data_IF_409479832660
#
_entry.id   IF_409479832660
#
_cell.length_a   1.000
_cell.length_b   1.000
_cell.length_c   1.000
_cell.angle_alpha   90.00
_cell.angle_beta   90.00
_cell.angle_gamma   90.00
#
_symmetry.space_group_name_H-M   'P 1'
#
loop_
_entity.id
_entity.type
_entity.pdbx_description
1 polymer ?
#
# COMPACT_ATOMS: atom_id res chain seq x y z
N UNK A 1 17.57 24.81 -42.52
CA UNK A 1 16.79 25.00 -41.28
C UNK A 1 16.68 23.50 -40.93
N UNK A 2 17.35 23.66 -39.41
CA UNK A 2 17.20 22.39 -38.94
C UNK A 2 16.50 23.12 -37.31
N UNK A 3 14.77 22.99 -37.11
CA UNK A 3 14.15 22.74 -36.76
C UNK A 3 14.70 21.83 -35.48
N UNK A 4 15.34 22.44 -34.39
CA UNK A 4 15.82 21.52 -33.41
C UNK A 4 14.53 21.70 -31.88
N UNK A 5 13.67 20.98 -32.22
CA UNK A 5 12.94 20.51 -30.70
C UNK A 5 13.62 20.00 -29.60
N UNK A 6 13.77 21.20 -28.49
CA UNK A 6 14.44 20.24 -27.40
C UNK A 6 13.45 19.40 -26.45
N UNK A 7 13.61 18.75 -26.68
CA UNK A 7 12.99 17.14 -26.27
C UNK A 7 13.11 17.61 -24.66
N UNK A 8 12.65 18.92 -24.13
CA UNK A 8 12.88 18.85 -22.71
C UNK A 8 12.22 17.55 -21.32
N UNK A 9 13.35 16.93 -21.47
CA UNK A 9 12.90 15.29 -20.38
C UNK A 9 13.12 16.38 -18.94
N UNK A 10 11.76 16.33 -18.72
CA UNK A 10 11.62 16.47 -17.35
C UNK A 10 12.23 15.23 -15.99
N UNK A 11 13.23 15.52 -15.77
CA UNK A 11 14.21 15.05 -15.34
C UNK A 11 13.87 15.10 -13.77
N UNK A 12 12.90 14.20 -12.81
CA UNK A 12 12.99 14.37 -11.91
C UNK A 12 13.98 14.38 -10.73
N UNK A 13 13.90 15.36 -9.88
CA UNK A 13 15.05 15.87 -8.69
C UNK A 13 14.58 14.99 -7.50
N UNK A 14 14.98 14.60 -7.06
CA UNK A 14 14.69 13.94 -5.44
C UNK A 14 15.83 14.20 -4.33
N UNK A 15 14.86 14.62 -3.50
CA UNK A 15 15.83 15.59 -2.63
C UNK A 15 15.62 14.52 -1.19
N UNK A 16 16.44 14.03 -0.25
CA UNK A 16 15.89 13.51 0.97
C UNK A 16 16.31 14.39 1.96
N UNK A 17 16.22 14.91 3.15
CA UNK A 17 16.74 14.93 4.37
C UNK A 17 16.49 14.62 5.57
N UNK A 18 17.65 13.93 5.83
CA UNK A 18 17.54 13.40 6.93
C UNK A 18 18.02 14.05 8.27
N UNK A 19 16.78 14.30 9.12
CA UNK A 19 16.98 14.54 10.80
C UNK A 19 17.18 13.81 11.91
N UNK A 20 16.97 13.56 12.91
CA UNK A 20 17.43 12.97 14.47
C UNK A 20 16.02 12.09 13.83
N UNK A 21 15.17 12.07 14.07
CA UNK A 21 13.97 11.66 13.81
C UNK A 21 12.79 11.15 12.60
N UNK A 22 13.27 12.63 11.61
CA UNK A 22 12.52 13.15 10.49
C UNK A 22 12.85 12.86 9.47
N UNK A 23 12.63 12.42 8.55
CA UNK A 23 12.93 12.38 7.06
C UNK A 23 12.13 13.05 6.41
N UNK A 24 12.64 14.04 5.10
CA UNK A 24 11.39 15.03 4.66
C UNK A 24 12.67 14.93 3.10
N UNK A 25 10.96 13.94 2.24
CA UNK A 25 11.61 13.82 0.57
C UNK A 25 10.44 15.29 0.05
N UNK A 26 11.54 15.42 -1.01
CA UNK A 26 10.99 16.57 -1.94
C UNK A 26 11.12 16.17 -3.37
N UNK A 27 10.56 16.18 -4.14
CA UNK A 27 10.24 16.05 -5.12
C UNK A 27 10.04 16.73 -6.57
N UNK A 28 10.89 17.54 -7.44
CA UNK A 28 10.70 18.34 -8.19
C UNK A 28 10.42 17.13 -10.15
N UNK A 29 9.75 18.30 -11.01
CA UNK A 29 9.14 17.67 -11.77
C UNK A 29 8.27 16.53 -11.85
N UNK A 30 7.15 17.04 -11.23
CA UNK A 30 6.40 16.05 -11.14
C UNK A 30 4.88 17.28 -10.89
N UNK A 31 4.27 16.39 -11.33
CA UNK A 31 2.20 16.85 -10.65
C UNK A 31 2.18 16.15 -8.85
N UNK A 32 1.18 17.65 -8.55
CA UNK A 32 0.44 16.91 -7.29
C UNK A 32 0.11 15.51 -7.22
N UNK A 33 -0.91 15.08 -8.15
CA UNK A 33 -1.36 14.24 -8.57
C UNK A 33 -0.50 12.67 -8.94
N UNK A 34 0.64 12.97 -9.63
CA UNK A 34 1.41 11.60 -9.43
C UNK A 34 1.79 11.73 -8.35
N UNK A 35 2.63 12.60 -7.81
CA UNK A 35 2.88 11.95 -6.29
C UNK A 35 2.05 11.79 -5.83
N UNK A 36 0.71 12.13 -5.13
CA UNK A 36 -0.46 11.87 -4.60
C UNK A 36 -0.68 10.03 -5.01
N UNK A 37 -0.74 9.43 -6.45
CA UNK A 37 -1.31 8.58 -6.71
C UNK A 37 0.31 7.58 -6.54
N UNK A 38 1.36 7.63 -6.14
CA UNK A 38 2.58 7.11 -5.72
C UNK A 38 2.82 6.81 -4.57
N UNK A 39 2.54 7.84 -3.59
CA UNK A 39 2.29 7.62 -2.32
C UNK A 39 0.90 6.99 -1.87
N UNK A 40 -0.03 6.43 -2.18
CA UNK A 40 -1.45 5.56 -2.37
C UNK A 40 -0.97 4.27 -3.05
N UNK A 41 -0.06 4.35 -3.67
CA UNK A 41 0.09 2.73 -4.06
C UNK A 41 1.30 2.36 -3.23
N UNK A 42 2.46 2.90 -2.75
CA UNK A 42 3.11 2.31 -1.82
C UNK A 42 2.50 2.30 -0.71
N UNK A 43 1.69 3.12 -0.13
CA UNK A 43 0.98 2.79 1.16
C UNK A 43 0.14 1.64 0.67
N UNK A 44 -0.83 1.38 -0.30
CA UNK A 44 -1.95 0.05 -0.51
C UNK A 44 -0.65 -1.04 -0.37
N UNK A 45 0.77 -1.17 -0.62
CA UNK A 45 1.60 -2.45 -0.90
C UNK A 45 2.15 -2.01 0.34
N UNK A 46 2.20 -1.07 1.37
CA UNK A 46 2.49 -1.46 3.02
C UNK A 46 1.34 -2.28 3.77
N UNK A 47 0.28 -1.20 3.58
CA UNK A 47 -0.64 -1.74 4.53
C UNK A 47 -1.28 -3.43 4.22
N UNK A 48 -1.20 -3.71 2.98
CA UNK A 48 -1.59 -5.08 2.25
C UNK A 48 -0.73 -6.02 3.34
N UNK A 49 0.72 -5.87 3.39
CA UNK A 49 1.26 -6.59 4.02
C UNK A 49 1.29 -6.78 5.66
N UNK A 50 0.96 -5.27 6.61
CA UNK A 50 0.20 -5.40 7.81
C UNK A 50 -0.60 -6.23 8.06
N UNK A 51 -1.68 -5.63 7.05
CA UNK A 51 -2.78 -6.54 7.06
C UNK A 51 -3.08 -7.87 7.06
N UNK A 52 -2.05 -8.49 6.09
CA UNK A 52 -1.73 -10.24 6.15
C UNK A 52 -1.38 -10.66 7.23
N UNK A 53 0.02 -10.12 7.67
CA UNK A 53 0.44 -10.53 9.11
C UNK A 53 -0.40 -10.48 10.38
N UNK A 54 -0.84 -9.48 10.93
CA UNK A 54 -2.21 -9.22 11.40
C UNK A 54 -3.15 -10.63 11.46
N UNK A 55 -3.94 -10.76 10.33
CA UNK A 55 -4.81 -11.89 10.14
C UNK A 55 -3.82 -13.15 10.49
N UNK A 56 -2.83 -13.43 10.10
CA UNK A 56 -1.98 -14.78 10.07
C UNK A 56 -1.50 -14.51 11.42
N UNK A 57 -1.72 -13.79 12.32
CA UNK A 57 -0.83 -13.99 14.02
C UNK A 57 -2.55 -13.52 14.51
N UNK A 58 -3.63 -13.23 14.27
CA UNK A 58 -4.83 -13.25 14.79
C UNK A 58 -5.75 -14.97 14.98
N UNK A 59 -4.95 -15.65 13.74
CA UNK A 59 -5.33 -17.45 13.19
C UNK A 59 -4.42 -18.09 14.06
N UNK A 60 -3.20 -17.31 14.32
CA UNK A 60 -1.90 -18.45 14.98
C UNK A 60 -3.05 -18.16 16.82
N UNK A 61 -3.04 -17.66 17.07
CA UNK A 61 -3.81 -17.21 17.96
C UNK A 61 -4.96 -18.00 18.65
N UNK A 62 -5.49 -18.13 17.41
CA UNK A 62 -7.44 -18.72 17.62
C UNK A 62 -8.08 -17.40 17.74
N UNK A 63 -8.04 -16.34 17.76
CA UNK A 63 -8.73 -14.82 17.96
C UNK A 63 -9.25 -15.16 17.06
N UNK A 64 -10.72 -14.09 17.24
CA UNK A 64 -11.68 -13.68 16.18
C UNK A 64 -11.22 -13.07 14.49
N UNK A 65 -10.79 -13.17 13.73
CA UNK A 65 -10.76 -12.30 12.03
C UNK A 65 -12.27 -12.38 12.16
N UNK A 66 -12.02 -10.80 11.20
CA UNK A 66 -12.89 -10.12 10.57
C UNK A 66 -13.34 -10.94 9.18
N UNK A 67 -13.09 -12.01 8.64
CA UNK A 67 -13.80 -13.03 7.87
C UNK A 67 -13.54 -14.34 8.19
N UNK A 68 -14.93 -15.18 7.94
CA UNK A 68 -14.73 -16.46 8.07
C UNK A 68 -13.75 -17.52 7.00
N UNK A 69 -12.69 -18.02 7.39
CA UNK A 69 -11.81 -18.70 6.84
C UNK A 69 -11.76 -19.92 6.47
N UNK A 70 -11.89 -20.43 5.21
CA UNK A 70 -12.34 -22.01 5.37
C UNK A 70 -11.20 -23.41 6.01
N UNK A 71 -11.05 -24.31 6.09
CA UNK A 71 -9.52 -24.49 6.48
C UNK A 71 -8.36 -24.81 5.61
N UNK A 72 -8.72 -25.00 4.30
CA UNK A 72 -7.47 -24.75 3.81
C UNK A 72 -7.20 -23.50 3.41
N UNK A 73 -7.83 -22.10 3.39
CA UNK A 73 -7.48 -21.11 3.62
C UNK A 73 -6.79 -20.92 4.55
N UNK A 74 -7.18 -21.08 5.86
CA UNK A 74 -6.46 -20.88 7.06
C UNK A 74 -4.83 -21.51 7.30
N UNK A 75 -4.95 -23.03 6.58
CA UNK A 75 -3.32 -23.86 6.52
C UNK A 75 -2.53 -22.86 5.53
N UNK A 76 -2.98 -22.19 4.24
CA UNK A 76 -2.24 -21.19 3.26
C UNK A 76 -1.90 -20.12 4.09
N UNK A 77 -2.54 -19.13 5.16
CA UNK A 77 -2.15 -18.00 5.64
C UNK A 77 -0.99 -18.21 6.53
N UNK A 78 -1.50 -19.90 7.57
CA UNK A 78 -0.29 -19.65 8.31
C UNK A 78 1.36 -20.03 7.87
N UNK A 79 0.66 -20.64 6.60
CA UNK A 79 1.75 -21.55 5.81
C UNK A 79 3.06 -20.46 5.17
N UNK A 80 2.23 -19.79 4.15
CA UNK A 80 2.46 -18.81 3.42
C UNK A 80 2.62 -17.14 3.63
N UNK A 81 1.81 -16.79 4.53
CA UNK A 81 1.50 -15.38 5.18
C UNK A 81 0.56 -14.60 4.60
N UNK A 82 -0.36 -15.33 3.51
CA UNK A 82 -1.84 -14.92 2.83
C UNK A 82 -2.41 -15.64 1.71
N UNK A 83 -3.27 -15.62 1.63
CA UNK A 83 -4.17 -16.39 1.40
C UNK A 83 -4.77 -16.39 -0.49
N UNK A 84 -3.76 -16.88 -1.67
CA UNK A 84 -4.23 -16.87 -3.14
C UNK A 84 -5.71 -16.88 -3.35
N UNK A 85 -5.77 -16.00 -4.30
CA UNK A 85 -7.05 -15.59 -4.86
C UNK A 85 -7.44 -14.42 -3.71
N UNK A 86 -7.33 -13.77 -2.84
CA UNK A 86 -7.47 -12.56 -1.92
C UNK A 86 -6.75 -11.44 -2.56
N UNK A 87 -7.60 -9.99 -2.58
CA UNK A 87 -7.29 -8.86 -2.55
C UNK A 87 -7.64 -7.94 -1.37
N UNK A 88 -6.91 -6.90 -1.24
CA UNK A 88 -7.75 -5.89 0.08
C UNK A 88 -8.18 -5.17 -0.46
N UNK A 89 -8.48 -4.50 -0.25
CA UNK A 89 -10.09 -3.02 -0.56
C UNK A 89 -9.81 -2.47 0.77
N UNK A 90 -9.93 -0.96 0.47
CA UNK A 90 -9.69 -0.05 1.73
C UNK A 90 -11.45 0.19 1.88
N UNK A 91 -11.79 -0.02 3.32
CA UNK A 91 -13.04 -0.06 3.93
C UNK A 91 -13.33 1.38 4.15
N UNK A 92 -12.98 2.20 4.10
CA UNK A 92 -12.84 3.85 4.33
C UNK A 92 -12.10 4.72 3.09
N UNK A 93 -12.54 5.68 2.16
CA UNK A 93 -11.90 6.04 1.34
C UNK A 93 -10.52 6.50 1.51
N UNK A 94 -9.69 6.73 1.31
CA UNK A 94 -8.63 7.21 0.97
C UNK A 94 -8.13 8.33 0.75
N UNK A 95 -9.27 8.90 -0.01
CA UNK A 95 -8.52 10.53 -0.87
C UNK A 95 -9.29 11.07 0.32
N UNK A 96 -10.56 10.86 1.20
CA UNK A 96 -10.92 11.61 1.88
C UNK A 96 -10.45 11.64 3.36
N UNK A 97 -10.17 10.79 3.31
CA UNK A 97 -9.15 10.45 5.06
C UNK A 97 -7.70 9.46 4.53
N UNK A 98 -6.74 10.25 4.02
CA UNK A 98 -5.84 10.09 4.10
C UNK A 98 -4.49 9.36 5.01
N UNK A 99 -5.07 10.05 5.76
CA UNK A 99 -4.74 9.21 6.82
C UNK A 99 -4.64 7.91 7.50
N UNK A 100 -5.61 7.06 6.96
CA UNK A 100 -5.90 5.75 6.85
C UNK A 100 -5.54 4.51 6.08
N UNK A 101 -4.35 6.03 4.90
CA UNK A 101 -3.90 4.60 4.25
C UNK A 101 -3.38 4.06 4.04
N UNK A 102 -2.62 4.03 5.15
CA UNK A 102 -1.53 2.85 6.27
C UNK A 102 -1.97 2.02 7.25
N UNK A 103 -3.10 2.56 7.67
CA UNK A 103 -3.68 1.11 8.66
C UNK A 103 -4.75 0.55 8.12
N UNK A 104 -3.36 -0.99 8.66
CA UNK A 104 -4.17 -2.26 8.53
C UNK A 104 -5.95 -2.72 9.02
N UNK A 105 -6.39 -1.57 9.83
CA UNK A 105 -7.92 -2.03 10.19
C UNK A 105 -9.08 -1.28 9.31
N UNK A 106 -8.15 -0.82 8.12
CA UNK A 106 -9.00 -0.05 7.27
C UNK A 106 -8.68 -1.10 5.74
N UNK A 107 -8.26 -2.31 6.17
CA UNK A 107 -8.27 -3.24 4.72
C UNK A 107 -9.32 -4.52 5.01
N UNK A 108 -9.74 -4.64 3.97
CA UNK A 108 -10.71 -5.70 4.01
C UNK A 108 -10.56 -6.68 2.89
N UNK A 109 -10.34 -8.24 2.85
CA UNK A 109 -10.06 -9.04 2.26
C UNK A 109 -11.37 -9.38 1.49
N UNK A 110 -11.18 -9.32 -0.14
CA UNK A 110 -11.93 -9.86 -0.96
C UNK A 110 -11.11 -10.40 -2.14
N UNK A 111 -12.39 -11.50 -2.69
CA UNK A 111 -12.41 -12.46 -3.75
C UNK A 111 -12.03 -11.84 -4.98
N UNK A 112 -10.57 -12.24 -5.35
CA UNK A 112 -10.33 -11.88 -6.52
C UNK A 112 -10.95 -12.69 -7.45
N UNK A 113 -11.97 -12.39 -8.10
CA UNK A 113 -12.67 -12.38 -8.99
C UNK A 113 -12.26 -13.48 -10.41
#
# INVERSE_FOLDING_TARGET
MVSIYPFFRFQMIDVRIHCADTVINLRYGTTLEHEKQRLLHHAKTSVMRKAWHRERDLLRLGLPTNKDWSVAEIDEILKLGYANGFDGEYIRDTERYPELCDDPYNIRFVKTN
#
